data_IF_860825935959
#
_entry.id   IF_860825935959
#
_cell.length_a   1.000
_cell.length_b   1.000
_cell.length_c   1.000
_cell.angle_alpha   90.00
_cell.angle_beta   90.00
_cell.angle_gamma   90.00
#
_symmetry.space_group_name_H-M   'P 1'
#
loop_
_entity.id
_entity.type
_entity.pdbx_description
1 polymer ?
#
# COMPACT_ATOMS: atom_id res chain seq x y z
N UNK A 1 -13.68 15.98 8.82
CA UNK A 1 -13.99 16.73 7.36
C UNK A 1 -13.99 15.37 6.70
N UNK A 2 -15.12 14.83 5.98
CA UNK A 2 -15.51 14.03 5.23
C UNK A 2 -15.51 14.21 3.99
N UNK A 3 -14.39 13.13 2.92
CA UNK A 3 -14.32 13.40 1.95
C UNK A 3 -15.07 12.74 0.85
N UNK A 4 -14.97 12.81 -0.44
CA UNK A 4 -15.40 12.14 -1.17
C UNK A 4 -14.62 10.86 -1.20
N UNK A 5 -15.79 9.79 -1.48
CA UNK A 5 -14.95 8.21 -0.59
C UNK A 5 -13.79 7.77 -1.84
N UNK A 6 -13.69 8.43 -3.36
CA UNK A 6 -12.68 8.21 -4.66
C UNK A 6 -11.84 9.33 -4.06
N UNK A 7 -12.09 10.26 -3.54
CA UNK A 7 -10.50 11.19 -3.38
C UNK A 7 -10.07 10.50 -1.89
N UNK A 8 -10.78 10.12 -1.64
CA UNK A 8 -9.96 9.63 -0.34
C UNK A 8 -9.08 8.14 -0.45
N UNK A 9 -9.68 7.24 -1.29
CA UNK A 9 -8.73 6.23 -1.66
C UNK A 9 -7.59 6.47 -2.53
N UNK A 10 -8.23 7.45 -3.36
CA UNK A 10 -6.70 8.52 -4.18
C UNK A 10 -5.44 9.05 -3.19
N UNK A 11 -6.18 10.00 -2.48
CA UNK A 11 -5.42 10.73 -1.33
C UNK A 11 -4.18 9.41 -0.69
N UNK A 12 -5.39 8.32 0.35
CA UNK A 12 -4.77 7.04 0.62
C UNK A 12 -3.64 6.50 -0.03
N UNK A 13 -3.87 5.86 -1.25
CA UNK A 13 -3.04 5.28 -1.66
C UNK A 13 -1.82 6.34 -2.32
N UNK A 14 -2.12 7.53 -2.49
CA UNK A 14 -0.99 8.14 -2.96
C UNK A 14 0.20 8.60 -1.41
N UNK A 15 -0.53 8.49 -0.48
CA UNK A 15 0.27 8.40 1.25
C UNK A 15 1.02 7.18 1.63
N UNK A 16 0.14 6.10 0.90
CA UNK A 16 0.86 4.90 1.02
C UNK A 16 1.84 4.18 0.59
N UNK A 17 1.75 5.22 -1.01
CA UNK A 17 2.96 4.68 -2.25
C UNK A 17 4.19 5.66 -2.02
N UNK A 18 4.11 6.82 -1.98
CA UNK A 18 4.94 7.83 -1.50
C UNK A 18 5.81 7.57 -0.09
N UNK A 19 5.50 7.38 0.79
CA UNK A 19 5.87 6.60 2.34
C UNK A 19 6.37 5.38 1.89
N UNK A 20 5.54 4.42 1.20
CA UNK A 20 6.33 3.20 0.73
C UNK A 20 7.64 2.96 0.27
N UNK A 21 7.49 3.48 -1.52
CA UNK A 21 8.35 3.49 -2.37
C UNK A 21 9.79 4.50 -1.55
N UNK A 22 9.28 5.47 -0.94
CA UNK A 22 9.91 6.95 0.04
C UNK A 22 11.16 5.54 0.69
N UNK A 23 10.44 4.80 1.88
CA UNK A 23 11.33 4.16 2.56
C UNK A 23 12.48 3.30 1.53
N UNK A 24 12.00 2.41 0.65
CA UNK A 24 12.91 1.74 0.08
C UNK A 24 13.50 2.36 -0.63
N UNK A 25 13.79 3.26 -1.60
CA UNK A 25 14.67 3.91 -2.12
C UNK A 25 15.58 4.72 -1.06
N UNK A 26 15.39 4.82 0.12
CA UNK A 26 15.97 5.71 1.03
C UNK A 26 16.79 3.92 1.36
N UNK A 27 16.62 2.93 1.38
CA UNK A 27 17.55 1.73 1.77
C UNK A 27 18.02 1.61 0.78
N UNK A 28 17.59 1.26 -0.56
CA UNK A 28 18.70 1.14 -1.68
C UNK A 28 19.31 1.95 -2.55
N UNK A 29 18.75 2.76 -2.66
CA UNK A 29 19.53 4.28 -3.60
C UNK A 29 21.06 4.23 -3.03
N UNK A 30 22.14 4.64 -3.62
CA UNK A 30 23.38 5.34 -3.40
C UNK A 30 23.09 6.72 -2.77
N UNK A 31 23.91 6.61 -1.51
CA UNK A 31 24.56 8.02 -0.89
C UNK A 31 23.15 8.49 -0.06
N UNK A 32 22.36 7.63 0.11
CA UNK A 32 21.12 7.70 0.86
C UNK A 32 21.61 7.58 2.48
N UNK A 33 20.83 8.10 3.35
CA UNK A 33 21.22 7.84 4.80
C UNK A 33 21.31 6.23 5.44
N UNK A 34 20.44 5.46 4.59
CA UNK A 34 20.17 3.85 5.12
C UNK A 34 20.98 3.67 4.02
N UNK A 35 21.80 3.89 3.08
CA UNK A 35 22.25 2.61 2.20
C UNK A 35 22.71 1.86 3.29
N UNK A 36 23.33 0.46 2.66
CA UNK A 36 23.39 -0.55 3.15
C UNK A 36 23.16 -1.34 4.67
N UNK A 37 22.72 -0.45 5.41
CA UNK A 37 22.08 -0.74 6.66
C UNK A 37 21.10 -2.07 6.41
N UNK A 38 21.22 -2.78 7.70
CA UNK A 38 20.04 -4.12 7.44
C UNK A 38 18.36 -3.32 7.11
N UNK A 39 17.90 -4.11 5.81
CA UNK A 39 17.18 -3.02 5.58
C UNK A 39 15.54 -3.73 5.53
N UNK A 40 15.44 -4.62 6.05
CA UNK A 40 14.27 -5.45 6.33
C UNK A 40 13.29 -5.15 7.55
N UNK A 41 14.33 -5.00 8.58
CA UNK A 41 13.18 -4.35 9.62
C UNK A 41 12.65 -2.46 9.48
N UNK A 42 13.36 -1.66 8.76
CA UNK A 42 13.39 -0.80 8.53
C UNK A 42 11.94 -0.35 7.26
N UNK A 43 12.28 -1.24 6.57
CA UNK A 43 11.18 -1.25 5.78
C UNK A 43 9.63 -2.07 5.61
N UNK A 44 9.66 -2.86 6.56
CA UNK A 44 8.73 -3.82 7.11
C UNK A 44 7.67 -2.26 8.28
N UNK A 45 8.63 -1.95 8.97
CA UNK A 45 8.01 -1.05 9.70
C UNK A 45 7.68 0.45 9.18
N UNK A 46 7.79 0.67 8.36
CA UNK A 46 7.67 1.85 7.25
C UNK A 46 6.78 1.70 6.07
N UNK A 47 6.42 0.43 6.07
CA UNK A 47 5.26 0.14 5.21
C UNK A 47 4.00 -0.10 6.31
N UNK A 48 4.38 -0.74 7.20
CA UNK A 48 3.06 -0.87 8.35
C UNK A 48 2.89 0.67 8.59
N UNK A 49 3.83 1.66 9.31
CA UNK A 49 3.23 2.79 9.42
C UNK A 49 2.71 3.78 8.13
N UNK A 50 3.28 3.38 6.96
CA UNK A 50 2.82 4.00 5.82
C UNK A 50 1.11 4.09 5.75
N UNK A 51 1.03 2.39 6.08
CA UNK A 51 -0.38 1.64 5.89
C UNK A 51 -1.46 2.54 6.73
N UNK A 52 -0.62 2.70 8.30
CA UNK A 52 -1.08 3.03 9.37
C UNK A 52 -2.07 4.44 9.58
N UNK A 53 -0.84 5.23 8.78
CA UNK A 53 -1.13 6.56 8.22
C UNK A 53 -2.58 6.71 7.46
N UNK A 54 -2.31 6.55 6.30
CA UNK A 54 -3.03 6.14 4.78
C UNK A 54 -4.55 5.75 5.37
N UNK A 55 -4.83 4.45 6.44
CA UNK A 55 -5.79 4.29 7.05
C UNK A 55 -6.88 5.02 8.06
N UNK A 56 -5.77 5.93 8.35
CA UNK A 56 -6.39 7.18 9.73
C UNK A 56 -6.67 7.93 9.07
N UNK A 57 -6.05 8.60 7.80
CA UNK A 57 -7.02 9.57 7.38
C UNK A 57 -7.97 9.45 6.45
N UNK A 58 -8.04 8.48 5.87
CA UNK A 58 -9.50 8.07 4.66
C UNK A 58 -10.13 7.09 5.59
N UNK A 59 -10.24 6.38 6.52
CA UNK A 59 -11.21 5.43 6.75
C UNK A 59 -12.63 6.13 7.27
N UNK A 60 -12.64 7.24 7.53
CA UNK A 60 -14.27 7.52 7.61
C UNK A 60 -14.88 7.87 6.42
N UNK A 61 -13.99 8.18 5.50
CA UNK A 61 -14.48 8.39 4.43
C UNK A 61 -14.60 7.72 3.07
N UNK A 62 -13.79 6.66 3.18
CA UNK A 62 -13.63 5.56 2.33
C UNK A 62 -14.16 4.24 2.94
N UNK A 63 -13.42 4.15 3.94
CA UNK A 63 -13.18 2.44 5.00
C UNK A 63 -11.95 2.32 4.34
N UNK A 64 -11.38 3.37 3.95
CA UNK A 64 -9.93 3.03 3.37
C UNK A 64 -9.24 1.83 2.82
N UNK A 65 -9.90 1.09 1.79
CA UNK A 65 -9.81 -0.15 0.84
C UNK A 65 -8.11 -0.08 0.40
N UNK A 66 -7.70 1.39 -0.15
CA UNK A 66 -6.01 1.64 -0.52
C UNK A 66 -5.28 0.43 -1.50
N UNK A 67 -6.63 -0.70 -1.67
CA UNK A 67 -5.66 -2.12 -2.73
C UNK A 67 -7.00 -2.32 -3.10
N UNK A 68 -6.68 -3.26 -4.28
CA UNK A 68 -7.78 -3.76 -5.25
C UNK A 68 -8.16 -5.07 -4.43
N UNK A 69 -7.07 -5.81 -3.95
CA UNK A 69 -7.63 -6.96 -3.62
C UNK A 69 -8.28 -6.95 -1.94
N UNK A 70 -8.52 -5.81 -1.48
CA UNK A 70 -8.79 -5.76 -0.25
C UNK A 70 -10.55 -5.31 -1.01
N UNK A 71 -10.21 -4.11 -1.69
CA UNK A 71 -11.59 -3.82 -2.21
C UNK A 71 -12.61 -4.84 -2.97
N UNK A 72 -11.86 -6.19 -3.87
CA UNK A 72 -12.88 -7.48 -4.45
C UNK A 72 -13.08 -8.30 -3.34
N UNK A 73 -12.26 -7.80 -1.78
CA UNK A 73 -12.54 -9.09 -0.84
C UNK A 73 -13.44 -8.83 -0.24
N UNK A 74 -13.15 -7.55 0.28
CA UNK A 74 -14.71 -6.68 0.78
C UNK A 74 -16.48 -6.55 -0.33
N UNK A 75 -16.14 -6.48 -1.51
CA UNK A 75 -17.07 -7.11 -2.49
C UNK A 75 -17.59 -8.03 -2.80
N UNK A 76 -16.65 -9.39 -2.55
CA UNK A 76 -17.08 -10.43 -2.75
C UNK A 76 -17.82 -11.10 -1.07
N UNK A 77 -17.57 -10.60 0.19
CA UNK A 77 -17.83 -10.35 1.09
C UNK A 77 -19.15 -9.80 1.53
N UNK A 78 -20.18 -9.24 0.81
CA UNK A 78 -21.54 -8.87 0.69
C UNK A 78 -21.09 -7.59 1.39
N UNK A 79 -20.08 -6.96 1.98
CA UNK A 79 -19.51 -6.14 2.52
C UNK A 79 -19.32 -4.63 1.96
N UNK A 80 -19.14 -4.27 0.32
CA UNK A 80 -18.74 -3.40 -0.60
C UNK A 80 -19.66 -3.43 -1.78
N UNK A 81 -20.23 -2.47 -2.28
CA UNK A 81 -21.17 -2.50 -3.54
C UNK A 81 -20.20 -2.40 -4.35
N UNK A 82 -20.28 -3.56 -5.49
CA UNK A 82 -20.20 -3.91 -6.90
C UNK A 82 -19.96 -2.84 -7.88
N UNK A 83 -21.07 -2.01 -7.93
CA UNK A 83 -20.92 -0.72 -8.38
C UNK A 83 -20.39 0.76 -8.33
N UNK A 84 -19.28 0.39 -7.02
CA UNK A 84 -18.31 1.16 -6.77
C UNK A 84 -17.30 0.61 -7.02
N UNK A 85 -16.88 -0.39 -7.27
CA UNK A 85 -15.48 -1.31 -7.11
C UNK A 85 -14.60 -0.53 -8.65
N UNK A 86 -15.25 -0.07 -9.98
CA UNK A 86 -14.00 0.43 -10.77
C UNK A 86 -13.45 1.64 -10.40
N UNK A 87 -14.42 2.29 -9.61
CA UNK A 87 -14.20 3.79 -9.71
C UNK A 87 -13.09 3.56 -7.72
N UNK A 88 -12.69 2.98 -7.25
CA UNK A 88 -11.92 2.53 -6.49
C UNK A 88 -10.54 2.15 -6.99
N UNK A 89 -10.93 1.32 -7.79
CA UNK A 89 -9.75 0.56 -8.73
C UNK A 89 -9.04 1.85 -9.55
N UNK A 90 -9.70 2.63 -10.04
CA UNK A 90 -9.28 3.76 -10.88
C UNK A 90 -8.78 5.09 -9.87
N UNK A 91 -9.19 5.20 -8.80
CA UNK A 91 -9.04 5.80 -7.42
C UNK A 91 -7.41 5.85 -7.04
N UNK A 92 -7.20 3.91 -6.46
CA UNK A 92 -5.88 3.73 -6.56
C UNK A 92 -4.85 3.96 -6.84
N UNK A 93 -5.26 3.45 -8.35
CA UNK A 93 -4.28 3.18 -9.46
C UNK A 93 -3.98 4.50 -9.65
N UNK A 94 -4.47 5.55 -9.64
CA UNK A 94 -3.83 7.43 -10.02
C UNK A 94 -3.62 7.45 -8.55
N UNK A 95 -3.86 7.11 -7.76
CA UNK A 95 -3.06 7.37 -6.47
C UNK A 95 -1.73 6.84 -6.05
N UNK A 96 -1.79 5.52 -6.43
CA UNK A 96 -0.07 4.65 -6.95
C UNK A 96 0.72 5.43 -7.71
N UNK A 97 0.22 5.68 -8.70
CA UNK A 97 1.04 6.51 -9.81
C UNK A 97 1.19 7.80 -8.85
N UNK A 98 0.54 8.76 -8.56
CA UNK A 98 0.93 9.88 -7.96
C UNK A 98 2.03 9.69 -6.66
N UNK A 99 1.76 8.86 -5.78
CA UNK A 99 2.36 8.73 -4.91
C UNK A 99 3.67 8.13 -5.15
N UNK A 100 4.09 7.23 -5.93
CA UNK A 100 5.03 6.71 -6.64
C UNK A 100 6.66 7.33 -7.49
N UNK A 101 5.49 8.47 -7.59
CA UNK A 101 6.30 9.88 -8.91
C UNK A 101 6.80 10.89 -7.85
N UNK A 102 6.23 10.95 -6.50
CA UNK A 102 6.39 11.76 -5.50
C UNK A 102 7.22 11.16 -4.76
N UNK A 103 7.43 10.07 -4.60
CA UNK A 103 8.41 9.29 -4.05
C UNK A 103 9.92 9.46 -5.01
N UNK A 104 9.91 9.39 -6.32
CA UNK A 104 10.86 9.77 -7.08
C UNK A 104 11.50 11.17 -7.52
N UNK A 105 10.51 11.69 -7.43
CA UNK A 105 10.91 13.15 -7.28
C UNK A 105 11.51 13.91 -6.00
N UNK A 106 11.44 13.04 -4.84
CA UNK A 106 11.95 13.15 -3.62
C UNK A 106 13.45 13.11 -3.62
N UNK A 107 13.66 11.88 -4.31
CA UNK A 107 15.35 10.74 -4.63
C UNK A 107 15.88 11.22 -5.66
N UNK A 108 15.40 11.91 -6.15
CA UNK A 108 15.53 11.85 -8.15
C UNK A 108 17.30 12.09 -8.16
N UNK A 109 17.94 12.81 -6.98
CA UNK A 109 19.58 12.74 -7.30
C UNK A 109 19.96 11.47 -6.71
N UNK A 110 19.87 10.91 -5.96
CA UNK A 110 19.68 9.50 -5.45
C UNK A 110 19.61 8.13 -6.97
N UNK A 111 18.60 8.66 -7.18
CA UNK A 111 18.19 7.44 -8.61
C UNK A 111 19.09 8.08 -9.54
N UNK A 112 19.81 9.38 -10.03
CA UNK A 112 20.70 9.31 -11.03
C UNK A 112 21.90 9.18 -10.64
N UNK A 113 22.63 8.72 -9.00
CA UNK A 113 24.00 8.16 -8.65
C UNK A 113 23.41 6.80 -9.09
N UNK A 114 22.46 6.17 -8.67
CA UNK A 114 22.21 4.71 -8.97
C UNK A 114 21.91 3.90 -10.11
N UNK A 115 23.27 3.31 -10.82
CA UNK A 115 23.40 2.91 -12.11
C UNK A 115 22.80 1.35 -12.41
N UNK A 116 22.43 0.94 -11.23
CA UNK A 116 21.49 -0.57 -11.17
C UNK A 116 20.04 -0.08 -11.50
N UNK A 117 19.93 -0.77 -12.68
CA UNK A 117 18.60 -0.61 -12.94
C UNK A 117 17.66 -1.86 -12.26
N UNK A 118 17.96 -3.06 -11.66
CA UNK A 118 17.31 -3.73 -10.96
C UNK A 118 16.84 -3.51 -9.66
N UNK A 119 18.30 -2.38 -9.06
CA UNK A 119 17.93 -1.57 -7.73
C UNK A 119 16.87 -0.36 -7.76
N UNK A 120 17.16 0.14 -8.84
CA UNK A 120 15.76 1.35 -9.31
C UNK A 120 14.78 0.79 -9.44
N UNK A 121 14.19 -0.31 -10.23
CA UNK A 121 12.86 -1.22 -10.32
C UNK A 121 12.88 -1.44 -9.38
N UNK A 122 13.57 -1.75 -8.03
CA UNK A 122 13.22 -2.70 -7.11
C UNK A 122 12.78 -1.55 -5.69
N UNK A 123 12.54 -0.44 -6.09
CA UNK A 123 12.06 0.86 -5.45
C UNK A 123 10.22 0.81 -5.73
N UNK A 124 9.57 0.48 -6.54
CA UNK A 124 8.71 0.51 -7.40
C UNK A 124 8.22 -0.88 -7.57
N UNK A 125 8.78 -1.97 -7.87
CA UNK A 125 8.21 -3.23 -7.73
C UNK A 125 8.89 -3.97 -7.27
N UNK A 126 8.71 -5.01 -6.01
CA UNK A 126 9.29 -6.24 -5.82
C UNK A 126 9.36 -7.11 -6.85
N UNK A 127 10.66 -7.83 -6.38
CA UNK A 127 10.77 -9.08 -6.77
C UNK A 127 11.10 -10.30 -6.06
N UNK A 128 10.96 -11.18 -6.62
CA UNK A 128 11.62 -12.76 -5.87
C UNK A 128 13.28 -13.00 -5.49
N UNK A 129 14.06 -13.33 -4.45
CA UNK A 129 14.97 -13.55 -4.67
C UNK A 129 15.27 -14.92 -5.12
N UNK A 130 14.59 -15.75 -5.34
CA UNK A 130 14.45 -17.18 -5.87
C UNK A 130 13.58 -17.56 -7.08
N UNK A 131 13.65 -16.73 -8.44
CA UNK A 131 12.51 -17.25 -9.80
C UNK A 131 12.52 -18.50 -9.66
N UNK A 132 11.63 -18.87 -9.12
CA UNK A 132 10.19 -20.21 -9.54
C UNK A 132 8.66 -19.84 -9.37
N UNK A 133 8.26 -19.50 -10.78
CA UNK A 133 6.94 -18.94 -10.99
C UNK A 133 5.63 -19.80 -10.27
N UNK A 134 6.07 -20.89 -9.60
CA UNK A 134 4.90 -21.66 -9.38
C UNK A 134 5.03 -21.43 -7.78
N UNK A 135 6.17 -21.52 -7.10
CA UNK A 135 6.20 -21.13 -5.80
C UNK A 135 5.85 -19.42 -5.48
N UNK A 136 6.19 -18.88 -6.42
CA UNK A 136 6.09 -16.73 -6.19
C UNK A 136 4.33 -17.26 -5.95
N UNK A 137 4.20 -17.78 -7.18
CA UNK A 137 2.40 -17.58 -7.33
C UNK A 137 1.86 -18.17 -6.02
N UNK A 138 2.54 -18.73 -5.53
CA UNK A 138 1.44 -19.59 -4.31
C UNK A 138 2.52 -18.53 -3.46
N UNK A 139 3.25 -17.94 -2.75
CA UNK A 139 3.70 -16.78 -1.80
C UNK A 139 2.98 -15.98 -1.89
N UNK A 140 2.89 -15.42 -3.22
CA UNK A 140 1.71 -14.17 -3.52
C UNK A 140 0.48 -14.19 -3.04
N UNK A 141 -0.12 -15.22 -3.74
CA UNK A 141 -1.42 -15.71 -3.10
C UNK A 141 -1.49 -15.99 -1.45
N UNK A 142 -0.47 -16.65 -0.76
CA UNK A 142 -0.71 -16.98 0.89
C UNK A 142 -1.06 -15.59 1.31
N UNK A 143 0.00 -14.77 0.92
CA UNK A 143 0.52 -13.23 1.35
C UNK A 143 -0.74 -12.38 1.07
N UNK A 144 -1.72 -12.13 0.14
CA UNK A 144 -2.68 -11.57 -0.68
C UNK A 144 -3.94 -11.82 0.62
N UNK A 145 -4.13 -13.41 0.42
CA UNK A 145 -4.64 -14.16 1.26
C UNK A 145 -5.25 -13.54 3.05
N UNK A 146 -3.63 -13.51 3.19
CA UNK A 146 -3.99 -13.38 4.51
C UNK A 146 -3.89 -11.48 4.74
N UNK A 147 -3.52 -10.60 3.98
CA UNK A 147 -4.05 -9.04 3.91
C UNK A 147 -5.30 -9.31 3.92
N UNK A 148 -6.47 -9.71 3.06
CA UNK A 148 -7.71 -9.69 2.77
C UNK A 148 -8.55 -9.94 3.78
N UNK A 149 -7.75 -11.50 4.72
CA UNK A 149 -8.59 -11.77 5.48
C UNK A 149 -8.40 -11.11 7.17
N UNK A 150 -7.32 -10.59 7.47
CA UNK A 150 -7.10 -9.53 8.15
C UNK A 150 -7.63 -8.27 8.74
N UNK A 151 -7.97 -7.80 7.35
CA UNK A 151 -9.02 -6.80 6.79
C UNK A 151 -10.38 -7.29 7.13
N UNK A 152 -10.93 -8.43 6.56
CA UNK A 152 -12.05 -9.08 7.22
C UNK A 152 -12.12 -8.96 8.51
N UNK A 153 -11.30 -9.90 9.03
CA UNK A 153 -11.26 -9.55 10.79
C UNK A 153 -11.33 -8.89 11.29
N UNK A 154 -11.06 -7.27 11.37
CA UNK A 154 -11.11 -6.20 12.08
C UNK A 154 -12.11 -5.87 11.55
N UNK A 155 -12.31 -5.53 10.27
CA UNK A 155 -14.10 -5.07 9.86
C UNK A 155 -15.15 -5.53 10.99
N UNK A 156 -15.42 -6.79 11.18
CA UNK A 156 -15.96 -7.44 12.20
C UNK A 156 -16.07 -6.99 12.99
N UNK A 157 -14.74 -6.79 13.88
CA UNK A 157 -14.58 -6.31 15.44
C UNK A 157 -15.32 -4.83 15.34
N UNK A 158 -15.13 -4.20 14.22
CA UNK A 158 -15.68 -2.60 14.57
C UNK A 158 -17.56 -2.65 14.47
N UNK A 159 -17.82 -4.38 13.78
CA UNK A 159 -19.51 -4.19 13.65
C UNK A 159 -19.83 -4.43 14.88
N UNK A 160 -19.30 -5.40 15.78
CA UNK A 160 -19.77 -5.79 16.90
C UNK A 160 -19.82 -4.99 18.38
N UNK A 161 -19.20 -4.08 18.18
CA UNK A 161 -19.53 -2.75 19.32
C UNK A 161 -20.99 -2.10 19.08
N UNK A 162 -21.75 -2.43 20.56
CA UNK A 162 -23.39 -1.68 20.17
C UNK A 162 -22.99 -0.09 20.42
N UNK A 163 -23.03 0.37 19.97
CA UNK A 163 -22.86 1.80 19.72
C UNK A 163 -23.49 2.33 21.02
N UNK A 164 -23.32 2.30 22.55
CA UNK A 164 -23.57 2.73 23.77
C UNK A 164 -24.38 4.27 22.84
N UNK A 165 -25.47 4.18 23.71
CA UNK A 165 -26.26 5.43 23.70
C UNK A 165 -25.80 6.19 24.67
N UNK A 166 -25.05 7.89 24.72
CA UNK A 166 -24.88 8.84 25.62
C UNK A 166 -25.70 9.62 26.01
#
# INVERSE_FOLDING_TARGET
MIMDPYLAEFIGTTTLLLFGAGVVANVNLKNTIAEGQNPWVLITAAWGFAVFVSVFITSQSSGAHLNPAVTLGLAVAGKFSWSLVPGYFCAQLFGAMLGSWLAYITYIDHYRLTKDEEIIRGTFCTGPAVRNLKNNFFSEFIGTFMLVFGVLFLSLIHISEPTRPY
#
